data_IF_097030818502
#
_entry.id   IF_097030818502
#
_cell.length_a   1.000
_cell.length_b   1.000
_cell.length_c   1.000
_cell.angle_alpha   90.00
_cell.angle_beta   90.00
_cell.angle_gamma   90.00
#
_symmetry.space_group_name_H-M   'P 1'
#
loop_
_entity.id
_entity.type
_entity.pdbx_description
1 polymer ?
#
# COMPACT_ATOMS: atom_id res chain seq x y z
N UNK A 1 0.12 4.01 -4.08
CA UNK A 1 -1.43 4.39 -3.62
C UNK A 1 -1.95 5.33 -3.33
N UNK A 2 -0.97 6.54 -2.52
CA UNK A 2 -1.04 7.66 -1.94
C UNK A 2 -1.70 8.52 -3.09
N UNK A 3 -0.67 8.71 -4.22
CA UNK A 3 -0.73 9.35 -5.82
C UNK A 3 -1.55 8.75 -6.77
N UNK A 4 -2.58 7.43 -6.54
CA UNK A 4 -2.81 6.88 -7.25
C UNK A 4 -4.62 7.19 -6.77
N UNK A 5 -4.71 7.31 -5.76
CA UNK A 5 -5.76 8.00 -4.93
C UNK A 5 -5.95 9.70 -5.40
N UNK A 6 -4.94 10.09 -6.07
CA UNK A 6 -5.07 11.62 -6.37
C UNK A 6 -3.96 12.44 -5.26
N UNK A 7 -2.91 11.95 -4.10
CA UNK A 7 -2.83 12.67 -3.18
C UNK A 7 -1.58 12.70 -3.46
N UNK A 8 -1.15 14.40 -4.01
CA UNK A 8 0.47 14.25 -3.93
C UNK A 8 1.30 14.20 -2.77
N UNK A 9 2.48 13.30 -3.08
CA UNK A 9 3.11 12.87 -1.83
C UNK A 9 4.52 12.93 -2.38
N UNK A 10 5.54 13.68 -1.65
CA UNK A 10 7.09 12.83 -1.77
C UNK A 10 7.19 12.21 -0.85
N UNK A 11 8.25 11.20 -0.83
CA UNK A 11 8.49 10.41 -0.14
C UNK A 11 10.60 11.37 -0.19
N UNK A 12 10.71 11.17 0.99
CA UNK A 12 11.98 11.82 1.64
C UNK A 12 12.82 11.08 1.96
N UNK A 13 13.84 11.14 2.47
CA UNK A 13 14.63 9.84 2.96
C UNK A 13 15.03 8.30 2.47
N UNK A 14 14.69 7.81 1.15
CA UNK A 14 14.10 6.66 1.14
C UNK A 14 15.40 5.89 1.24
N UNK A 15 16.67 6.69 0.79
CA UNK A 15 17.78 5.83 0.90
C UNK A 15 18.95 6.14 1.52
N UNK A 16 18.85 6.91 2.52
CA UNK A 16 20.04 7.11 3.81
C UNK A 16 20.40 6.06 4.54
N UNK A 17 19.69 4.66 4.30
CA UNK A 17 20.30 3.46 4.62
C UNK A 17 21.93 2.96 4.25
N UNK A 18 21.96 3.57 2.54
CA UNK A 18 23.26 3.06 2.67
C UNK A 18 24.33 3.69 2.72
N UNK A 19 24.02 4.60 3.81
CA UNK A 19 25.38 5.68 4.16
C UNK A 19 25.91 5.67 5.81
N UNK A 20 25.25 4.06 6.17
CA UNK A 20 25.67 3.31 7.74
C UNK A 20 27.42 3.75 7.95
N UNK A 21 27.32 5.06 8.47
CA UNK A 21 28.33 5.40 9.15
C UNK A 21 28.64 6.82 9.16
N UNK A 22 27.71 7.63 8.88
CA UNK A 22 27.90 8.99 9.64
C UNK A 22 26.40 9.73 10.14
N UNK A 23 25.80 9.18 9.81
CA UNK A 23 24.36 10.18 9.87
C UNK A 23 23.43 9.00 11.29
N UNK A 24 23.00 9.64 12.33
CA UNK A 24 21.92 8.46 13.34
C UNK A 24 21.06 8.08 12.46
N UNK A 25 20.43 6.88 13.18
CA UNK A 25 19.81 6.11 12.51
C UNK A 25 18.06 6.41 12.52
N UNK A 26 17.87 7.38 13.53
CA UNK A 26 16.94 7.90 13.83
C UNK A 26 16.20 9.16 12.55
N UNK A 27 17.69 9.74 11.67
CA UNK A 27 17.43 10.56 10.80
C UNK A 27 17.53 9.50 9.20
N UNK A 28 17.64 8.57 9.21
CA UNK A 28 17.29 7.63 8.33
C UNK A 28 16.41 6.71 7.73
N UNK A 29 15.28 6.98 8.64
CA UNK A 29 13.84 6.39 8.75
C UNK A 29 13.52 7.60 7.29
N UNK A 30 12.71 6.42 6.44
CA UNK A 30 11.61 7.29 5.24
C UNK A 30 10.74 8.20 6.00
N UNK A 31 10.65 9.40 5.38
CA UNK A 31 9.53 10.25 5.59
C UNK A 31 8.61 10.52 4.38
N UNK A 32 7.33 10.34 4.58
CA UNK A 32 6.23 10.75 3.55
C UNK A 32 6.11 12.00 3.74
N UNK A 33 5.93 12.93 3.06
CA UNK A 33 5.23 14.39 2.97
C UNK A 33 4.06 14.68 2.05
N UNK A 34 3.19 15.73 2.98
CA UNK A 34 2.00 15.85 1.51
C UNK A 34 2.09 17.24 0.99
N UNK A 35 1.52 16.72 0.02
CA UNK A 35 1.92 18.56 -1.09
C UNK A 35 1.24 19.59 -0.40
N UNK A 36 -0.05 19.10 -0.01
CA UNK A 36 -1.30 19.63 0.65
C UNK A 36 -1.61 18.71 1.90
N UNK A 37 -1.74 19.33 3.36
CA UNK A 37 -2.14 19.36 4.24
C UNK A 37 -3.53 19.30 4.34
N UNK A 38 -4.34 19.98 3.78
CA UNK A 38 -5.91 19.59 3.68
C UNK A 38 -6.07 17.57 3.18
N UNK A 39 -5.32 17.44 2.72
CA UNK A 39 -5.10 16.13 2.01
C UNK A 39 -4.95 14.54 3.30
N UNK A 40 -4.45 15.44 4.68
CA UNK A 40 -4.19 14.45 5.84
C UNK A 40 -4.86 13.41 6.06
N UNK A 41 -6.41 13.61 6.38
CA UNK A 41 -7.33 12.94 6.67
C UNK A 41 -7.56 11.95 5.71
N UNK A 42 -7.64 12.35 4.57
CA UNK A 42 -7.71 10.99 3.53
C UNK A 42 -6.75 10.17 3.75
N UNK A 43 -4.93 10.48 3.17
CA UNK A 43 -4.15 9.93 3.47
C UNK A 43 -4.00 9.34 4.62
N UNK A 44 -4.19 9.27 5.70
CA UNK A 44 -3.97 8.61 7.16
C UNK A 44 -5.18 7.25 6.73
N UNK A 45 -6.24 7.64 6.64
CA UNK A 45 -7.52 6.86 6.34
C UNK A 45 -7.06 5.36 4.91
N UNK A 46 -5.95 6.32 3.89
CA UNK A 46 -5.35 5.00 2.99
C UNK A 46 -4.56 4.37 3.35
N UNK A 47 -3.50 4.93 4.51
CA UNK A 47 -2.78 4.07 5.31
C UNK A 47 -3.11 3.09 6.54
N UNK A 48 -4.03 3.59 7.32
CA UNK A 48 -4.66 3.00 7.99
C UNK A 48 -5.47 1.53 7.07
N UNK A 49 -5.70 2.01 6.10
CA UNK A 49 -6.54 1.06 5.66
C UNK A 49 -5.24 -0.26 5.07
N UNK A 50 -4.69 0.26 4.50
CA UNK A 50 -3.62 -0.69 4.19
C UNK A 50 -2.66 -1.27 4.78
N UNK A 51 -2.73 -0.35 6.14
CA UNK A 51 -1.61 -1.13 7.50
C UNK A 51 -2.48 -1.97 7.89
N UNK A 52 -3.96 -2.27 7.91
CA UNK A 52 -4.90 -3.72 8.29
C UNK A 52 -5.43 -4.39 7.89
N UNK A 53 -4.88 -4.05 6.19
CA UNK A 53 -5.47 -4.80 5.52
C UNK A 53 -6.88 -4.86 5.63
N UNK A 54 -7.56 -6.07 4.98
CA UNK A 54 -9.11 -6.16 4.63
C UNK A 54 -9.65 -6.57 6.22
N UNK A 55 -11.10 -6.26 6.65
CA UNK A 55 -11.34 -6.82 7.91
C UNK A 55 -11.78 -8.35 8.06
N UNK A 56 -11.50 -8.72 9.49
CA UNK A 56 -11.25 -10.20 9.52
C UNK A 56 -12.49 -11.06 8.83
N UNK A 57 -12.38 -11.77 8.17
CA UNK A 57 -13.89 -12.27 7.52
C UNK A 57 -14.50 -11.61 6.37
N UNK A 58 -13.26 -11.33 5.59
CA UNK A 58 -13.59 -10.64 4.46
C UNK A 58 -13.58 -11.72 3.22
N UNK A 59 -14.31 -12.03 2.53
CA UNK A 59 -14.79 -13.17 1.41
C UNK A 59 -13.17 -13.28 0.56
N UNK A 60 -12.84 -14.80 0.31
CA UNK A 60 -11.90 -14.60 -0.71
C UNK A 60 -12.91 -14.57 -2.14
N UNK A 61 -11.36 -14.33 -2.94
CA UNK A 61 -12.30 -13.98 -4.24
C UNK A 61 -11.69 -15.27 -5.36
N UNK A 62 -12.52 -15.73 -6.33
CA UNK A 62 -11.47 -16.34 -7.15
C UNK A 62 -11.08 -15.76 -8.59
N UNK A 63 -9.90 -16.31 -9.29
CA UNK A 63 -9.28 -16.05 -10.32
C UNK A 63 -10.03 -16.21 -11.00
N UNK A 64 -10.98 -15.35 -12.49
CA UNK A 64 -11.34 -15.85 -13.66
C UNK A 64 -10.36 -16.41 -14.38
N UNK A 65 -8.84 -16.28 -14.19
CA UNK A 65 -8.28 -16.94 -15.34
C UNK A 65 -7.58 -18.22 -14.99
N UNK A 66 -7.42 -18.55 -13.93
CA UNK A 66 -6.78 -19.77 -13.34
C UNK A 66 -7.87 -20.58 -12.60
N UNK A 67 -8.74 -19.80 -11.88
CA UNK A 67 -9.74 -20.62 -11.08
C UNK A 67 -9.72 -20.40 -9.62
N UNK A 68 -7.95 -20.05 -9.54
CA UNK A 68 -7.55 -20.71 -7.78
C UNK A 68 -8.57 -19.46 -6.99
N UNK A 69 -8.14 -19.88 -5.76
CA UNK A 69 -9.13 -19.25 -4.42
C UNK A 69 -8.17 -18.28 -4.16
N UNK A 70 -8.10 -17.23 -3.79
CA UNK A 70 -7.75 -16.06 -2.86
C UNK A 70 -7.94 -15.61 -1.88
N UNK A 71 -7.08 -15.32 -0.41
CA UNK A 71 -8.16 -13.99 0.09
C UNK A 71 -8.06 -12.83 0.11
N UNK A 72 -8.52 -12.44 0.86
CA UNK A 72 -9.27 -11.13 0.49
C UNK A 72 -8.02 -9.68 0.14
N UNK A 73 -7.27 -10.44 0.80
CA UNK A 73 -5.53 -9.19 1.11
C UNK A 73 -4.95 -8.98 -0.16
N UNK A 74 -4.95 -10.14 -1.14
CA UNK A 74 -4.50 -10.33 -2.59
C UNK A 74 -5.66 -9.55 -3.88
N UNK A 75 -5.07 -8.39 -4.27
CA UNK A 75 -5.32 -7.86 -5.29
C UNK A 75 -4.82 -8.24 -6.79
N UNK A 76 -4.23 -9.35 -6.60
CA UNK A 76 -3.27 -9.80 -7.78
C UNK A 76 -3.68 -11.48 -7.54
N UNK A 77 -3.57 -12.04 -8.37
CA UNK A 77 -3.70 -13.74 -8.37
C UNK A 77 -2.35 -14.14 -8.27
N UNK A 78 -1.51 -15.01 -6.98
CA UNK A 78 -0.37 -15.00 -7.19
C UNK A 78 0.24 -16.64 -8.05
N UNK A 79 -0.94 -17.13 -8.54
CA UNK A 79 -0.73 -18.53 -9.29
C UNK A 79 -0.37 -17.60 -10.96
N UNK A 80 -1.41 -17.00 -11.25
CA UNK A 80 -1.72 -16.46 -12.86
C UNK A 80 -1.09 -15.28 -13.25
N UNK A 81 -0.95 -14.14 -11.75
CA UNK A 81 -0.55 -12.84 -12.06
C UNK A 81 -1.72 -11.83 -12.65
N UNK A 82 -3.31 -12.75 -13.32
CA UNK A 82 -3.99 -11.90 -13.37
C UNK A 82 -5.06 -11.09 -12.12
N UNK A 83 -4.98 -9.31 -12.25
CA UNK A 83 -5.40 -8.74 -10.96
C UNK A 83 -7.07 -9.29 -10.70
N UNK A 84 -7.34 -8.90 -9.54
CA UNK A 84 -8.66 -9.30 -9.15
C UNK A 84 -9.53 -8.02 -9.74
N UNK A 85 -10.66 -8.36 -10.27
CA UNK A 85 -11.66 -7.55 -10.18
C UNK A 85 -12.58 -6.84 -9.42
N UNK A 86 -13.19 -5.86 -9.34
CA UNK A 86 -13.92 -5.19 -8.44
C UNK A 86 -14.87 -5.27 -8.53
N UNK A 87 -15.72 -6.43 -9.23
CA UNK A 87 -16.71 -6.95 -8.93
C UNK A 87 -16.78 -8.43 -8.26
N UNK A 88 -15.47 -9.00 -8.41
CA UNK A 88 -15.00 -10.34 -7.18
C UNK A 88 -15.20 -9.82 -5.70
N UNK A 89 -16.33 -10.50 -5.12
CA UNK A 89 -17.31 -10.43 -3.76
C UNK A 89 -16.03 -10.29 -2.97
#
# INVERSE_FOLDING_TARGET
MLETAGIACELHNRYLNGALGDIPADQCAPELWLVDERDEAMARRLIDAAAHGPAPGSPSWQCHQCGETLEAQFTVCWQCGTARDPLDG
#
